data_IF_183797657351
#
_entry.id   IF_183797657351
#
_cell.length_a   1.000
_cell.length_b   1.000
_cell.length_c   1.000
_cell.angle_alpha   90.00
_cell.angle_beta   90.00
_cell.angle_gamma   90.00
#
_symmetry.space_group_name_H-M   'P 1'
#
loop_
_entity.id
_entity.type
_entity.pdbx_description
1 polymer ?
#
# COMPACT_ATOMS: atom_id res chain seq x y z
N UNK A 1 7.46 4.07 -11.39
CA UNK A 1 7.01 3.58 -10.63
C UNK A 1 6.85 2.36 -10.53
N UNK A 2 6.46 1.31 -9.80
CA UNK A 2 6.36 -0.03 -9.73
C UNK A 2 5.29 -0.42 -9.85
N UNK A 3 4.64 -2.05 -10.50
CA UNK A 3 3.72 -2.41 -10.43
C UNK A 3 3.51 -3.83 -10.66
N UNK A 4 2.25 -4.72 -10.16
CA UNK A 4 2.59 -5.93 -10.33
C UNK A 4 1.76 -6.49 -11.78
N UNK A 5 2.63 -6.43 -13.10
CA UNK A 5 1.77 -6.75 -13.91
C UNK A 5 0.71 -8.15 -14.08
N UNK A 6 1.46 -9.29 -13.29
CA UNK A 6 0.46 -10.45 -13.36
C UNK A 6 0.74 -10.96 -12.10
N UNK A 7 -0.54 -11.35 -11.77
CA UNK A 7 -0.82 -12.34 -10.23
C UNK A 7 0.03 -13.77 -10.75
N UNK A 8 0.46 -14.56 -9.49
CA UNK A 8 0.61 -15.48 -9.23
C UNK A 8 -0.41 -16.78 -9.51
N UNK A 9 -0.09 -17.44 -10.54
CA UNK A 9 -0.78 -18.66 -10.14
C UNK A 9 -1.95 -18.94 -9.63
N UNK A 10 -3.09 -19.24 -9.76
CA UNK A 10 -4.18 -19.74 -8.53
C UNK A 10 -4.20 -18.46 -7.39
N UNK A 11 -3.52 -16.91 -7.63
CA UNK A 11 -4.05 -16.13 -6.93
C UNK A 11 -5.40 -15.62 -7.08
N UNK A 12 -6.12 -15.09 -5.97
CA UNK A 12 -7.18 -14.07 -6.03
C UNK A 12 -7.14 -13.35 -5.77
N UNK A 13 -7.60 -12.07 -6.88
CA UNK A 13 -7.09 -10.48 -6.21
C UNK A 13 -8.11 -10.25 -5.93
N UNK A 14 -8.05 -9.56 -5.25
CA UNK A 14 -8.93 -8.52 -3.94
C UNK A 14 -9.31 -7.33 -3.74
N UNK A 15 -8.15 -6.36 -4.78
CA UNK A 15 -8.18 -5.28 -4.92
C UNK A 15 -7.52 -4.85 -6.45
N UNK A 16 -8.03 -3.66 -6.66
CA UNK A 16 -7.53 -2.95 -7.72
C UNK A 16 -7.47 -1.19 -7.58
N UNK A 17 -6.38 -0.51 -8.53
CA UNK A 17 -6.81 0.80 -8.60
C UNK A 17 -6.08 1.22 -10.16
N UNK A 18 -6.46 2.54 -10.43
CA UNK A 18 -6.08 3.19 -11.60
C UNK A 18 -4.57 2.51 -12.06
N UNK A 19 -3.96 2.81 -11.01
CA UNK A 19 -2.63 2.78 -10.74
C UNK A 19 -2.09 1.04 -10.85
N UNK A 20 -2.17 -0.25 -10.20
CA UNK A 20 -2.35 -1.43 -10.02
C UNK A 20 -3.41 -1.90 -10.45
N UNK A 21 -3.47 -3.36 -11.20
CA UNK A 21 -4.47 -4.49 -11.39
C UNK A 21 -4.23 -5.51 -10.73
N UNK A 22 -2.75 -5.18 -9.46
CA UNK A 22 -3.49 -6.46 -8.58
C UNK A 22 -2.44 -6.12 -7.77
N UNK A 23 -3.76 -5.18 -6.61
CA UNK A 23 -3.27 -3.90 -5.63
C UNK A 23 -3.31 -4.63 -4.35
N UNK A 24 -4.04 -5.67 -4.55
CA UNK A 24 -3.97 -6.85 -3.64
C UNK A 24 -4.73 -8.05 -3.69
N UNK A 25 -3.89 -9.57 -2.94
CA UNK A 25 -4.35 -10.78 -3.82
C UNK A 25 -4.48 -11.74 -2.27
N UNK A 26 -4.20 -12.66 -2.69
CA UNK A 26 -4.63 -14.12 -1.55
C UNK A 26 -3.89 -15.03 -2.39
N UNK A 27 -2.81 -15.78 -1.98
CA UNK A 27 -2.45 -17.11 -2.87
C UNK A 27 -2.62 -18.27 -1.82
N UNK A 28 -3.18 -19.50 -2.65
CA UNK A 28 -3.42 -20.62 -1.63
C UNK A 28 -4.70 -20.08 -0.51
N UNK A 29 -4.54 -20.75 0.84
CA UNK A 29 -5.06 -20.61 2.22
C UNK A 29 -4.17 -19.76 3.02
N UNK A 30 -3.42 -19.28 2.66
CA UNK A 30 -2.73 -18.50 4.16
C UNK A 30 -1.71 -17.56 3.43
N UNK A 31 -1.79 -17.23 2.07
CA UNK A 31 -0.52 -15.93 1.51
C UNK A 31 -1.74 -14.99 1.14
N UNK A 32 -0.91 -13.44 1.93
CA UNK A 32 -1.50 -12.45 1.43
C UNK A 32 -0.64 -11.24 1.02
N UNK A 33 -0.66 -10.32 0.01
CA UNK A 33 0.31 -9.75 -0.28
C UNK A 33 -1.07 -8.36 -0.76
N UNK A 34 -0.18 -7.49 -0.57
CA UNK A 34 -0.55 -5.82 -0.65
C UNK A 34 0.38 -5.11 -1.07
N UNK A 35 0.10 -4.45 -2.06
CA UNK A 35 0.77 -3.57 -3.13
C UNK A 35 0.89 -1.95 -1.91
N UNK A 36 0.62 -1.64 -1.83
CA UNK A 36 0.24 -0.66 -0.50
C UNK A 36 0.85 -0.71 0.93
N UNK A 37 0.97 0.39 1.56
CA UNK A 37 1.47 0.22 2.98
C UNK A 37 0.70 0.52 4.13
N UNK A 38 -0.31 -0.62 4.51
CA UNK A 38 -1.23 0.02 5.40
C UNK A 38 -0.32 -0.20 7.11
N UNK A 39 0.85 -0.28 7.21
CA UNK A 39 1.54 -0.22 7.87
C UNK A 39 2.40 1.07 8.61
N UNK A 40 2.46 2.35 7.05
CA UNK A 40 2.90 3.37 7.51
C UNK A 40 2.27 4.09 8.22
N UNK A 41 2.37 4.39 9.56
CA UNK A 41 2.11 6.58 9.91
C UNK A 41 2.09 7.51 9.64
N UNK A 42 1.19 8.18 9.75
CA UNK A 42 1.44 9.60 9.44
C UNK A 42 2.33 10.21 9.09
N UNK A 43 3.58 10.32 10.57
CA UNK A 43 4.52 10.90 10.33
C UNK A 43 5.74 9.70 9.39
N UNK A 44 5.78 8.63 9.65
CA UNK A 44 6.68 7.73 8.24
C UNK A 44 6.26 8.52 7.07
N UNK A 45 5.13 8.87 6.84
CA UNK A 45 4.78 9.04 5.47
C UNK A 45 5.23 10.22 5.37
N UNK A 46 5.47 11.30 6.29
CA UNK A 46 5.69 13.19 5.93
C UNK A 46 7.73 12.52 5.60
N UNK A 47 7.80 11.50 6.61
CA UNK A 47 9.29 11.72 6.38
C UNK A 47 9.45 11.52 5.35
N UNK A 48 9.00 10.10 4.37
CA UNK A 48 8.96 9.46 3.36
C UNK A 48 8.70 10.48 2.54
N UNK A 49 7.83 11.32 1.71
CA UNK A 49 7.92 12.45 0.94
C UNK A 49 8.81 13.44 0.86
N UNK A 50 9.18 13.75 2.00
CA UNK A 50 10.03 14.76 2.42
C UNK A 50 11.79 13.86 1.37
N UNK A 51 12.00 12.68 2.38
CA UNK A 51 13.08 12.30 1.51
C UNK A 51 12.83 11.66 0.16
N UNK A 52 11.71 11.68 -0.84
CA UNK A 52 11.43 11.79 -2.15
C UNK A 52 10.83 13.01 -2.67
N UNK A 53 11.47 14.37 -1.91
CA UNK A 53 10.76 15.61 -2.71
C UNK A 53 11.68 15.57 -4.19
N UNK A 54 12.23 15.37 -4.28
CA UNK A 54 13.35 15.28 -5.42
C UNK A 54 12.78 14.73 -6.79
N UNK A 55 12.37 13.65 -6.29
CA UNK A 55 11.78 12.13 -7.62
C UNK A 55 10.62 12.81 -7.40
N UNK A 56 9.82 13.44 -6.90
CA UNK A 56 8.30 13.70 -6.83
C UNK A 56 8.38 15.04 -7.77
N UNK A 57 9.33 16.14 -7.71
CA UNK A 57 9.60 17.50 -8.00
C UNK A 57 9.89 16.79 -9.84
N UNK A 58 10.60 15.79 -9.65
CA UNK A 58 11.01 15.00 -11.30
C UNK A 58 10.20 14.87 -12.12
N UNK A 59 8.60 14.24 -11.21
CA UNK A 59 7.64 13.59 -11.97
C UNK A 59 6.61 14.52 -11.53
N UNK A 60 6.78 16.31 -11.68
CA UNK A 60 5.78 17.07 -11.72
C UNK A 60 4.67 17.01 -10.54
N UNK A 61 5.52 16.78 -9.52
CA UNK A 61 4.58 16.84 -8.15
C UNK A 61 5.51 17.48 -7.08
N UNK A 62 4.35 18.15 -6.11
CA UNK A 62 4.80 18.92 -4.71
C UNK A 62 5.00 18.00 -3.47
N UNK A 63 6.25 18.00 -3.24
CA UNK A 63 6.35 17.61 -2.00
C UNK A 63 5.79 17.96 -0.88
N UNK A 64 5.58 19.49 -1.08
CA UNK A 64 5.08 19.95 0.33
C UNK A 64 3.49 20.05 0.14
N UNK A 65 2.63 19.88 -1.14
CA UNK A 65 1.46 19.62 -1.23
C UNK A 65 1.16 18.12 -0.74
N UNK A 66 1.89 17.41 -1.24
CA UNK A 66 1.88 15.36 -0.63
C UNK A 66 1.88 15.72 0.67
N UNK A 67 2.95 16.22 1.15
CA UNK A 67 3.29 16.20 2.61
C UNK A 67 1.87 17.29 3.46
N UNK A 68 1.24 17.64 3.18
CA UNK A 68 -0.04 18.84 3.75
C UNK A 68 -0.99 16.98 3.53
N UNK A 69 -1.05 16.41 2.26
CA UNK A 69 -2.21 15.56 2.04
C UNK A 69 -2.44 14.54 2.71
N UNK A 70 -1.36 13.87 3.63
CA UNK A 70 -0.95 12.84 4.20
C UNK A 70 -1.82 13.04 5.60
N UNK A 71 -2.61 11.87 5.47
CA UNK A 71 -4.04 11.92 6.38
C UNK A 71 -3.99 10.66 7.53
N UNK A 72 -4.63 10.41 8.35
CA UNK A 72 -4.55 8.93 9.00
C UNK A 72 -5.67 8.43 8.23
N UNK A 73 -4.99 7.12 8.26
CA UNK A 73 -5.48 5.71 7.41
C UNK A 73 -6.26 5.10 8.36
N UNK A 74 -7.60 5.13 9.18
CA UNK A 74 -8.02 4.42 9.89
C UNK A 74 -8.63 2.75 9.34
N UNK A 75 -8.92 2.66 8.23
CA UNK A 75 -8.55 1.34 7.66
C UNK A 75 -7.49 0.60 7.19
N UNK A 76 -6.21 0.79 7.25
CA UNK A 76 -4.99 0.55 7.44
C UNK A 76 -4.76 0.07 8.59
N UNK A 77 -5.14 0.30 9.55
CA UNK A 77 -4.72 -0.29 11.18
C UNK A 77 -6.30 -0.95 11.07
N UNK A 78 -7.17 -1.10 10.52
CA UNK A 78 -8.56 -2.53 10.63
C UNK A 78 -7.55 -3.56 9.91
N UNK A 79 -7.28 -3.35 8.81
CA UNK A 79 -7.08 -4.21 7.85
C UNK A 79 -5.59 -5.30 8.38
N UNK A 80 -4.65 -4.28 9.32
CA UNK A 80 -3.88 -5.52 10.20
C UNK A 80 -4.40 -6.25 10.79
N UNK A 81 -5.07 -5.69 11.76
CA UNK A 81 -5.62 -6.20 12.92
C UNK A 81 -6.68 -7.21 12.52
N UNK A 82 -7.43 -7.30 10.86
CA UNK A 82 -7.40 -8.61 10.04
C UNK A 82 -7.09 -9.41 9.99
N UNK A 83 -5.69 -8.95 9.48
CA UNK A 83 -4.80 -9.78 8.76
C UNK A 83 -3.78 -10.73 10.20
N UNK A 84 -4.02 -10.34 11.15
CA UNK A 84 -3.15 -10.96 12.98
C UNK A 84 -4.35 -11.60 12.90
N UNK A 85 -5.85 -11.59 13.10
CA UNK A 85 -6.50 -12.45 12.99
C UNK A 85 -6.83 -13.48 12.30
N UNK A 86 -6.85 -13.78 11.21
CA UNK A 86 -6.39 -14.46 10.28
C UNK A 86 -5.45 -15.27 10.31
N UNK A 87 -4.13 -14.71 10.38
CA UNK A 87 -3.10 -15.17 10.75
C UNK A 87 -2.95 -16.29 12.05
N UNK A 88 -3.43 -15.91 12.96
CA UNK A 88 -3.57 -16.60 14.30
C UNK A 88 -4.51 -17.90 14.20
N UNK A 89 -5.73 -18.16 13.10
CA UNK A 89 -6.86 -18.59 12.99
C UNK A 89 -6.12 -20.02 11.72
N UNK A 90 -4.77 -19.46 10.96
CA UNK A 90 -4.75 -20.31 9.98
C UNK A 90 -3.69 -21.65 10.51
#
# INVERSE_FOLDING_TARGET
LQTVLRAPEGAAILARSAQDNCHAFRWGAHAWGVQFHPEFATHHMRGYVRARAECIRQHGGCARSVARDVSAAPLARQLLRRFVRQARNA
#
